data_IF_152181984036
#
_entry.id   IF_152181984036
#
_cell.length_a   1.000
_cell.length_b   1.000
_cell.length_c   1.000
_cell.angle_alpha   90.00
_cell.angle_beta   90.00
_cell.angle_gamma   90.00
#
_symmetry.space_group_name_H-M   'P 1'
#
loop_
_entity.id
_entity.type
_entity.pdbx_description
1 polymer ?
#
# COMPACT_ATOMS: atom_id res chain seq x y z
N UNK A 1 -1.58 6.26 -15.61
CA UNK A 1 -0.69 6.72 -15.02
C UNK A 1 -1.28 6.80 -13.70
N UNK A 2 -0.71 6.09 -12.90
CA UNK A 2 -1.44 5.64 -11.54
C UNK A 2 -1.11 6.69 -10.43
N UNK A 3 -2.24 6.89 -9.90
CA UNK A 3 -2.26 7.71 -9.26
C UNK A 3 -1.95 7.27 -7.41
N UNK A 4 -0.64 7.13 -7.13
CA UNK A 4 -1.11 6.80 -5.03
C UNK A 4 -2.06 7.91 -4.41
N UNK A 5 -2.85 7.59 -4.52
CA UNK A 5 -3.78 8.89 -3.49
C UNK A 5 -3.88 7.80 -2.23
N UNK A 6 -3.20 7.11 -2.17
CA UNK A 6 -2.98 6.58 -0.58
C UNK A 6 -1.51 6.25 -0.08
N UNK A 7 -1.42 6.97 0.93
CA UNK A 7 0.02 7.14 1.71
C UNK A 7 0.62 5.45 1.71
N UNK A 8 1.34 5.72 1.45
CA UNK A 8 2.18 4.08 1.40
C UNK A 8 3.43 4.29 2.33
N UNK A 9 3.37 3.67 3.08
CA UNK A 9 4.48 2.94 4.73
C UNK A 9 5.36 1.70 4.12
N UNK A 10 6.92 2.26 3.70
CA UNK A 10 7.56 1.42 3.11
C UNK A 10 8.80 1.33 4.63
N UNK A 11 8.76 -0.05 5.01
CA UNK A 11 9.92 -0.20 5.85
C UNK A 11 11.04 -1.54 5.61
N UNK A 12 12.19 -1.54 6.34
CA UNK A 12 13.16 -2.67 5.79
C UNK A 12 12.65 -3.70 7.08
N UNK A 13 12.59 -4.87 6.49
CA UNK A 13 12.31 -6.41 7.09
C UNK A 13 13.45 -6.63 7.59
N UNK A 14 13.60 -7.11 8.68
CA UNK A 14 14.67 -7.79 8.81
C UNK A 14 15.11 -9.26 8.25
N UNK A 15 16.73 -9.78 8.60
CA UNK A 15 16.80 -11.09 7.64
C UNK A 15 15.83 -12.23 8.23
N UNK A 16 15.22 -12.22 9.44
CA UNK A 16 14.68 -12.77 9.91
C UNK A 16 13.32 -13.65 9.44
N UNK A 17 12.88 -12.13 8.92
CA UNK A 17 11.45 -12.05 8.59
C UNK A 17 11.60 -11.93 7.25
N UNK A 18 12.57 -12.32 6.22
CA UNK A 18 12.66 -12.16 4.90
C UNK A 18 13.71 -11.65 4.18
N UNK A 19 13.71 -10.51 5.06
CA UNK A 19 14.43 -9.33 4.30
C UNK A 19 13.86 -8.70 3.22
N UNK A 20 14.32 -7.57 2.93
CA UNK A 20 14.07 -7.13 1.86
C UNK A 20 12.87 -5.90 2.40
N UNK A 21 11.81 -5.31 2.00
CA UNK A 21 10.95 -3.95 2.18
C UNK A 21 9.57 -4.09 1.91
N UNK A 22 8.80 -3.93 3.37
CA UNK A 22 7.74 -4.14 3.74
C UNK A 22 6.88 -2.89 3.23
N UNK A 23 5.95 -2.70 2.43
CA UNK A 23 4.86 -1.22 2.03
C UNK A 23 3.29 -1.75 2.20
N UNK A 24 3.28 -0.79 3.24
CA UNK A 24 1.96 -0.87 3.95
C UNK A 24 1.24 0.22 3.52
N UNK A 25 -0.50 0.12 4.14
CA UNK A 25 -1.00 0.74 3.33
C UNK A 25 -2.14 1.17 4.13
N UNK A 26 -1.68 2.15 5.30
CA UNK A 26 -2.63 2.56 6.49
C UNK A 26 -4.31 2.60 6.55
N UNK A 27 -4.43 3.46 5.42
CA UNK A 27 -5.58 3.60 5.03
C UNK A 27 -6.56 2.64 4.50
N UNK A 28 -6.10 1.68 3.95
CA UNK A 28 -6.77 0.83 3.81
C UNK A 28 -6.30 -0.89 4.90
N UNK A 29 -7.19 -0.87 5.08
CA UNK A 29 -6.98 -2.29 5.84
C UNK A 29 -6.71 -3.63 5.59
N UNK A 30 -5.83 -3.90 6.30
CA UNK A 30 -4.86 -5.49 5.33
C UNK A 30 -4.13 -5.16 3.99
N UNK A 31 -4.27 -4.10 3.11
CA UNK A 31 -3.42 -3.69 2.08
C UNK A 31 -1.95 -3.79 2.61
N UNK A 32 -1.10 -4.60 1.90
CA UNK A 32 0.15 -4.51 2.02
C UNK A 32 0.67 -5.69 1.14
N UNK A 33 1.95 -5.26 0.96
CA UNK A 33 2.66 -6.05 -0.16
C UNK A 33 4.16 -5.96 0.52
N UNK A 34 5.21 -6.44 -0.55
CA UNK A 34 7.03 -5.81 0.01
C UNK A 34 7.56 -6.00 -1.52
N UNK A 35 8.62 -5.96 -1.19
CA UNK A 35 9.86 -6.17 -2.38
C UNK A 35 11.52 -6.10 -2.16
N UNK A 36 11.98 -6.68 -2.96
CA UNK A 36 13.54 -6.67 -2.52
C UNK A 36 13.67 -5.46 -2.30
N UNK A 37 13.35 -4.21 -3.03
CA UNK A 37 13.70 -2.83 -2.86
C UNK A 37 13.09 -2.06 -2.97
N UNK A 38 12.70 -0.49 -2.09
CA UNK A 38 11.61 0.12 -1.83
C UNK A 38 10.65 0.42 -3.06
N UNK A 39 11.53 0.54 -3.90
CA UNK A 39 10.71 1.04 -5.58
C UNK A 39 9.76 -0.05 -6.24
N UNK A 40 10.70 -1.51 -5.50
CA UNK A 40 9.59 -2.77 -6.14
C UNK A 40 9.01 -2.66 -4.66
N UNK A 41 8.44 -2.54 -3.69
CA UNK A 41 8.06 -2.70 -2.53
C UNK A 41 6.42 -1.57 -2.96
N UNK A 42 7.04 -0.70 -3.34
CA UNK A 42 5.83 0.64 -3.62
C UNK A 42 5.51 -0.19 -4.77
N UNK A 43 5.67 -0.12 -6.02
CA UNK A 43 5.22 -0.73 -7.30
C UNK A 43 4.21 -2.00 -6.52
N UNK A 44 4.52 -2.92 -6.00
CA UNK A 44 3.78 -4.02 -5.74
C UNK A 44 2.41 -3.60 -4.70
N UNK A 45 2.82 -2.13 -3.82
CA UNK A 45 1.40 -1.81 -3.21
C UNK A 45 0.47 -1.17 -3.96
N UNK A 46 0.97 -0.60 -5.24
CA UNK A 46 0.05 0.14 -5.90
C UNK A 46 -0.58 -0.82 -6.88
N UNK A 47 -0.07 -2.35 -6.78
CA UNK A 47 -0.70 -3.15 -7.74
C UNK A 47 -2.17 -3.61 -6.83
N UNK A 48 -1.64 -3.81 -5.31
CA UNK A 48 -1.74 -4.37 -4.07
C UNK A 48 -3.47 -3.62 -4.18
N UNK A 49 -3.22 -2.24 -3.94
CA UNK A 49 -3.98 -1.29 -3.64
C UNK A 49 -5.29 -1.26 -4.85
N UNK A 50 -5.03 -1.47 -6.12
CA UNK A 50 -5.85 -1.61 -7.44
C UNK A 50 -6.85 -2.85 -6.86
N UNK A 51 -5.58 -3.56 -6.36
CA UNK A 51 -6.65 -5.03 -6.09
C UNK A 51 -7.88 -4.71 -5.08
N UNK A 52 -7.14 -4.29 -3.74
CA UNK A 52 -7.87 -4.13 -2.87
C UNK A 52 -9.28 -3.33 -2.93
N UNK A 53 -8.84 -1.96 -3.95
CA UNK A 53 -9.89 -1.34 -4.36
C UNK A 53 -11.43 -1.86 -5.38
N UNK A 54 -10.47 -2.99 -5.96
CA UNK A 54 -11.41 -3.60 -7.29
C UNK A 54 -12.43 -4.47 -5.98
N UNK A 55 -11.83 -5.36 -5.01
CA UNK A 55 -12.73 -6.14 -4.03
C UNK A 55 -13.19 -5.42 -3.17
N UNK A 56 -13.13 -4.27 -2.80
CA UNK A 56 -14.03 -3.98 -2.17
C UNK A 56 -15.21 -3.46 -2.94
N UNK A 57 -15.19 -2.64 -4.37
CA UNK A 57 -16.22 -2.42 -4.92
C UNK A 57 -16.90 -3.96 -5.52
N UNK A 58 -16.30 -4.75 -4.96
CA UNK A 58 -17.40 -5.67 -5.45
C UNK A 58 -18.29 -6.17 -4.19
N UNK A 59 -17.77 -6.31 -3.46
CA UNK A 59 -17.57 -6.56 -1.93
C UNK A 59 -18.84 -5.56 -1.44
N UNK A 60 -18.91 -4.59 -2.02
CA UNK A 60 -19.98 -3.42 -1.76
C UNK A 60 -19.57 -2.80 -0.24
N UNK A 61 -18.45 -3.00 -0.09
CA UNK A 61 -18.13 -2.58 1.17
C UNK A 61 -17.08 -0.60 0.78
N UNK A 62 -17.18 0.32 1.60
CA UNK A 62 -16.78 1.54 1.65
C UNK A 62 -15.44 1.50 1.39
N UNK A 63 -14.98 2.40 0.78
CA UNK A 63 -13.96 2.97 0.10
C UNK A 63 -13.50 3.86 1.15
N UNK A 64 -12.31 3.69 1.54
CA UNK A 64 -11.88 5.02 2.77
C UNK A 64 -10.99 6.00 1.46
N UNK A 65 -11.17 7.24 2.02
CA UNK A 65 -10.67 8.33 1.25
C UNK A 65 -8.94 8.67 1.97
N UNK A 66 -8.63 9.03 0.67
CA UNK A 66 -6.72 8.86 1.24
C UNK A 66 -6.88 10.18 2.08
N UNK A 67 -5.52 9.56 3.14
CA UNK A 67 -5.40 10.56 3.99
C UNK A 67 -4.48 11.63 3.23
N UNK A 68 -4.48 12.94 3.69
CA UNK A 68 -3.73 13.89 3.17
C UNK A 68 -2.71 14.74 3.85
N UNK A 69 -2.42 13.73 5.18
CA UNK A 69 -1.75 14.53 6.31
C UNK A 69 -0.16 14.77 5.81
N UNK A 70 0.46 14.56 5.01
CA UNK A 70 1.43 15.28 4.18
C UNK A 70 1.09 16.31 3.40
N UNK A 71 -0.22 16.90 2.46
CA UNK A 71 -0.41 17.56 2.12
C UNK A 71 0.06 18.84 2.45
N UNK A 72 -0.31 19.25 3.93
CA UNK A 72 -0.41 20.01 4.22
C UNK A 72 0.61 20.00 4.79
N UNK A 73 0.91 19.43 4.62
CA UNK A 73 2.01 19.73 5.20
C UNK A 73 1.37 20.77 5.33
#
# INVERSE_FOLDING_TARGET
MTSLKYPVLISPLSAEDGGGFLATVPDLPGCMSDGETPQEALANAEDAIESWLEAARDLGRDIPSPSRHAANG
#
